data_IF_031911252440
#
_entry.id   IF_031911252440
#
_cell.length_a   1.000
_cell.length_b   1.000
_cell.length_c   1.000
_cell.angle_alpha   90.00
_cell.angle_beta   90.00
_cell.angle_gamma   90.00
#
_symmetry.space_group_name_H-M   'P 1'
#
loop_
_entity.id
_entity.type
_entity.pdbx_description
1 polymer ?
#
# COMPACT_ATOMS: atom_id res chain seq x y z
N UNK A 1 19.49 -18.14 7.79
CA UNK A 1 18.82 -17.04 7.05
C UNK A 1 19.91 -15.87 6.79
N UNK A 2 20.58 -15.63 7.92
CA UNK A 2 21.93 -14.68 7.39
C UNK A 2 22.66 -14.85 6.12
N UNK A 3 22.89 -15.91 6.13
CA UNK A 3 24.17 -15.94 4.51
C UNK A 3 23.44 -15.89 3.23
N UNK A 4 21.67 -16.50 3.64
CA UNK A 4 20.93 -15.86 2.62
C UNK A 4 20.54 -14.54 2.33
N UNK A 5 20.75 -13.54 3.25
CA UNK A 5 20.05 -12.07 3.60
C UNK A 5 21.65 -11.50 3.15
N UNK A 6 22.68 -11.91 3.04
CA UNK A 6 24.38 -11.44 2.87
C UNK A 6 24.33 -11.15 1.40
N UNK A 7 23.92 -13.27 1.08
CA UNK A 7 23.98 -13.04 -0.37
C UNK A 7 23.34 -12.46 -1.67
N UNK A 8 21.71 -12.40 -1.03
CA UNK A 8 21.05 -11.26 -1.59
C UNK A 8 21.39 -9.63 -1.54
N UNK A 9 22.03 -9.27 -0.35
CA UNK A 9 22.30 -7.62 -0.37
C UNK A 9 23.91 -7.61 -1.26
N UNK A 10 24.79 -8.29 -1.76
CA UNK A 10 25.46 -8.62 -2.30
C UNK A 10 25.26 -8.88 -3.65
N UNK A 11 24.48 -9.50 -3.84
CA UNK A 11 23.79 -9.28 -5.18
C UNK A 11 22.76 -7.87 -5.64
N UNK A 12 22.09 -7.66 -4.93
CA UNK A 12 21.89 -6.46 -5.09
C UNK A 12 22.66 -5.15 -5.03
N UNK A 13 24.19 -5.31 -4.59
CA UNK A 13 25.16 -4.11 -4.46
C UNK A 13 24.34 -2.62 -4.59
N UNK A 14 23.55 -2.10 -3.56
CA UNK A 14 22.99 -1.16 -3.63
C UNK A 14 22.11 -1.02 -4.48
N UNK A 15 21.54 -1.40 -5.58
CA UNK A 15 21.03 -1.27 -6.50
C UNK A 15 19.53 -1.03 -6.31
N UNK A 16 18.71 0.13 -6.90
CA UNK A 16 17.35 -0.22 -6.54
C UNK A 16 16.70 -1.22 -6.70
N UNK A 17 15.38 -1.66 -5.93
CA UNK A 17 15.10 -2.85 -5.92
C UNK A 17 13.35 -2.20 -6.74
N UNK A 18 12.99 -3.72 -7.23
CA UNK A 18 11.83 -3.20 -7.81
C UNK A 18 10.53 -4.89 -7.83
N UNK A 19 9.68 -4.44 -7.34
CA UNK A 19 8.77 -5.45 -6.75
C UNK A 19 7.07 -5.13 -6.94
N UNK A 20 6.12 -6.07 -7.46
CA UNK A 20 4.75 -5.59 -7.57
C UNK A 20 4.26 -5.84 -5.95
N UNK A 21 3.52 -5.13 -5.85
CA UNK A 21 3.50 -4.27 -4.06
C UNK A 21 4.45 -4.75 -3.67
N UNK A 22 5.86 -3.77 -3.60
CA UNK A 22 6.90 -3.59 -3.28
C UNK A 22 6.91 -3.93 -1.70
N UNK A 23 6.51 -2.70 -0.87
CA UNK A 23 6.55 -2.93 0.79
C UNK A 23 6.34 -4.18 1.64
N UNK A 24 4.95 -5.46 0.38
CA UNK A 24 5.02 -6.66 1.28
C UNK A 24 7.15 -7.27 1.45
N UNK A 25 7.72 -7.54 -0.30
CA UNK A 25 8.85 -8.13 -0.22
C UNK A 25 9.82 -7.61 0.90
N UNK A 26 9.64 -5.72 0.84
CA UNK A 26 10.41 -5.07 1.68
C UNK A 26 10.48 -5.23 3.00
N UNK A 27 9.21 -5.46 3.44
CA UNK A 27 9.22 -5.38 5.09
C UNK A 27 9.53 -6.87 5.37
N UNK A 28 9.49 -8.27 4.64
CA UNK A 28 9.87 -9.39 5.06
C UNK A 28 11.69 -8.86 4.87
N UNK A 29 12.37 -8.67 3.94
CA UNK A 29 13.78 -8.53 3.91
C UNK A 29 13.88 -7.71 4.71
N UNK A 30 13.23 -6.35 5.29
CA UNK A 30 13.97 -6.12 6.17
C UNK A 30 13.68 -6.66 7.73
N UNK A 31 12.44 -7.24 8.08
CA UNK A 31 12.28 -8.29 9.27
C UNK A 31 13.44 -8.84 9.72
N UNK A 32 13.90 -9.48 8.42
CA UNK A 32 15.00 -10.75 8.41
C UNK A 32 16.15 -9.95 8.90
N UNK A 33 16.42 -8.65 8.01
CA UNK A 33 18.11 -7.95 8.43
C UNK A 33 18.05 -7.57 9.43
N UNK A 34 17.01 -6.91 10.43
CA UNK A 34 16.42 -6.38 11.82
C UNK A 34 17.15 -7.56 12.69
N UNK A 35 16.92 -8.87 12.29
CA UNK A 35 16.99 -9.63 13.57
C UNK A 35 18.14 -10.34 13.35
N UNK A 36 18.97 -9.61 12.55
CA UNK A 36 20.64 -10.85 12.30
C UNK A 36 21.62 -9.28 12.09
N UNK A 37 20.84 -8.21 12.89
CA UNK A 37 21.87 -6.41 12.94
C UNK A 37 22.30 -6.57 11.61
N UNK A 38 21.64 -6.66 10.10
CA UNK A 38 22.32 -6.07 9.16
C UNK A 38 21.45 -4.91 8.65
N UNK A 39 22.49 -3.85 8.19
CA UNK A 39 21.55 -2.53 7.84
C UNK A 39 21.26 -2.84 6.71
N UNK A 40 19.99 -2.20 6.23
CA UNK A 40 19.04 -2.27 4.91
C UNK A 40 18.03 -1.18 5.02
N UNK A 41 18.19 -0.16 4.13
CA UNK A 41 17.50 0.88 3.79
C UNK A 41 17.45 1.02 2.67
N UNK A 42 17.08 0.17 1.48
CA UNK A 42 17.00 0.61 0.05
C UNK A 42 16.27 1.40 -0.52
N UNK A 43 16.48 1.55 -1.78
CA UNK A 43 15.65 2.85 -2.33
C UNK A 43 14.83 1.29 -3.23
N UNK A 44 13.90 1.74 -3.31
CA UNK A 44 12.60 0.63 -4.49
C UNK A 44 11.50 1.63 -5.15
N UNK A 45 10.93 0.85 -6.14
CA UNK A 45 10.17 1.14 -6.77
C UNK A 45 8.90 0.51 -7.22
N UNK A 46 7.69 0.58 -6.81
CA UNK A 46 6.58 -0.40 -6.62
C UNK A 46 5.84 -0.56 -7.95
N UNK A 47 5.77 -1.70 -8.71
CA UNK A 47 5.17 -1.40 -9.96
C UNK A 47 3.50 -1.47 -9.93
N UNK A 48 3.15 -1.89 -8.60
CA UNK A 48 1.61 -1.75 -8.11
C UNK A 48 1.44 -0.19 -8.48
N UNK A 49 2.01 0.59 -7.31
CA UNK A 49 1.80 1.91 -7.45
C UNK A 49 1.83 2.85 -8.59
N UNK A 50 2.94 2.54 -9.83
CA UNK A 50 2.85 2.66 -10.91
C UNK A 50 1.56 2.27 -11.87
N UNK A 51 1.71 1.21 -11.93
CA UNK A 51 0.13 0.92 -12.68
C UNK A 51 -1.33 1.72 -12.04
N UNK A 52 -1.56 2.06 -10.75
CA UNK A 52 -2.60 2.27 -10.17
C UNK A 52 -2.13 3.72 -10.21
N UNK A 53 -1.25 4.53 -11.05
CA UNK A 53 -1.45 6.01 -11.13
C UNK A 53 -1.38 6.27 -12.87
N UNK A 54 -0.73 5.19 -13.51
CA UNK A 54 -0.52 5.20 -14.76
C UNK A 54 -1.20 4.79 -15.79
N UNK A 55 -2.25 3.76 -15.34
CA UNK A 55 -3.46 3.05 -16.10
C UNK A 55 -4.79 3.54 -15.21
N UNK A 56 -5.09 4.17 -14.68
CA UNK A 56 -6.21 4.89 -14.57
C UNK A 56 -7.14 4.44 -14.85
N UNK A 57 -7.68 3.62 -16.02
CA UNK A 57 -8.60 2.65 -16.68
C UNK A 57 -9.01 1.17 -16.22
N UNK A 58 -7.70 0.88 -15.41
CA UNK A 58 -7.66 -0.56 -14.97
C UNK A 58 -8.54 -0.35 -13.70
N UNK A 59 -9.24 -1.10 -13.55
CA UNK A 59 -10.15 -1.58 -11.94
C UNK A 59 -9.09 -2.44 -11.14
N UNK A 60 -8.46 -3.29 -11.85
CA UNK A 60 -7.45 -4.82 -11.35
C UNK A 60 -6.26 -4.39 -11.43
N UNK A 61 -5.28 -4.25 -10.70
CA UNK A 61 -4.11 -4.64 -10.79
C UNK A 61 -3.24 -5.53 -10.06
N UNK A 62 -3.75 -6.83 -10.70
CA UNK A 62 -2.81 -7.98 -10.28
C UNK A 62 -1.68 -7.74 -11.53
N UNK A 63 -0.65 -8.69 -11.39
CA UNK A 63 0.35 -8.86 -12.03
C UNK A 63 -0.08 -9.17 -13.52
N UNK A 64 -1.15 -10.12 -13.54
CA UNK A 64 -1.17 -10.96 -14.80
C UNK A 64 -2.07 -9.54 -15.73
N UNK A 65 -2.72 -9.15 -14.58
CA UNK A 65 -3.94 -7.97 -15.61
C UNK A 65 -2.88 -7.02 -15.71
N UNK A 66 -2.05 -6.43 -15.26
CA UNK A 66 -1.49 -5.41 -15.88
C UNK A 66 -0.47 -6.05 -16.95
N UNK A 67 0.58 -7.09 -17.21
CA UNK A 67 0.80 -7.59 -18.14
C UNK A 67 -0.04 -7.94 -19.28
N UNK A 68 -1.01 -8.24 -19.26
CA UNK A 68 -1.76 -8.66 -20.32
C UNK A 68 -2.36 -7.05 -21.08
N UNK A 69 -2.58 -5.99 -20.21
CA UNK A 69 -2.47 -4.77 -20.64
C UNK A 69 -1.89 -4.24 -21.34
N UNK A 70 -0.85 -4.14 -21.19
CA UNK A 70 0.40 -3.89 -21.36
C UNK A 70 1.10 -4.74 -22.58
N UNK A 71 0.06 -5.78 -23.18
CA UNK A 71 0.57 -6.53 -24.45
C UNK A 71 2.15 -7.12 -24.27
N UNK A 72 2.25 -7.36 -22.74
CA UNK A 72 3.82 -8.09 -22.85
C UNK A 72 3.73 -9.61 -22.95
N UNK A 73 4.50 -10.28 -23.14
CA UNK A 73 4.69 -12.46 -23.04
C UNK A 73 3.63 -12.39 -22.01
N UNK A 74 2.92 -14.10 -22.39
CA UNK A 74 2.92 -14.64 -21.30
C UNK A 74 3.84 -15.29 -20.82
N UNK A 75 3.65 -15.15 -19.24
CA UNK A 75 4.21 -15.86 -18.33
C UNK A 75 3.76 -17.24 -17.67
N UNK A 76 4.72 -18.27 -16.83
CA UNK A 76 4.36 -19.07 -16.13
C UNK A 76 3.84 -18.43 -14.55
N UNK A 77 2.54 -17.84 -14.41
CA UNK A 77 2.73 -17.38 -12.56
C UNK A 77 3.13 -17.99 -11.64
N UNK A 78 3.21 -17.85 -10.55
CA UNK A 78 3.75 -18.71 -9.46
C UNK A 78 5.11 -18.96 -9.57
N UNK A 79 6.02 -18.58 -9.94
CA UNK A 79 7.34 -18.69 -10.64
C UNK A 79 8.12 -17.40 -9.87
N UNK A 80 8.67 -17.29 -8.91
CA UNK A 80 8.83 -15.50 -8.42
C UNK A 80 10.36 -15.31 -9.56
N UNK A 81 11.02 -16.33 -10.18
CA UNK A 81 11.64 -16.02 -10.94
C UNK A 81 11.14 -14.81 -12.31
N UNK A 82 10.17 -15.78 -12.43
CA UNK A 82 8.89 -15.25 -13.63
C UNK A 82 8.65 -14.45 -13.50
N UNK A 83 7.94 -14.31 -12.29
CA UNK A 83 7.04 -12.77 -12.22
C UNK A 83 7.93 -11.52 -11.59
N UNK A 84 9.45 -11.73 -11.36
CA UNK A 84 10.49 -11.21 -10.90
C UNK A 84 11.08 -10.22 -12.50
N UNK A 85 10.78 -11.03 -13.50
CA UNK A 85 11.05 -10.98 -14.50
C UNK A 85 9.87 -10.11 -15.62
N UNK A 86 8.70 -10.83 -14.88
CA UNK A 86 7.46 -9.75 -15.60
C UNK A 86 7.20 -8.37 -15.28
N UNK A 87 7.75 -7.83 -14.01
CA UNK A 87 7.94 -6.84 -13.06
C UNK A 87 9.00 -5.73 -13.63
N UNK A 88 10.04 -6.70 -14.34
CA UNK A 88 11.36 -5.47 -15.58
C UNK A 88 10.55 -5.69 -16.48
N UNK A 89 10.45 -5.99 -17.11
CA UNK A 89 9.14 -5.85 -18.61
C UNK A 89 8.17 -4.69 -18.53
N UNK A 90 7.40 -4.68 -16.88
CA UNK A 90 6.42 -4.15 -16.69
C UNK A 90 7.12 -2.29 -16.83
N UNK A 91 7.94 -2.06 -16.11
CA UNK A 91 8.61 -1.19 -16.08
C UNK A 91 9.36 -0.55 -17.04
N UNK A 92 9.82 -1.17 -18.09
CA UNK A 92 10.22 -0.44 -19.44
C UNK A 92 8.79 0.79 -19.87
N UNK A 93 7.49 0.09 -20.59
CA UNK A 93 6.22 1.21 -21.23
C UNK A 93 6.41 1.88 -19.29
N UNK A 94 6.05 1.50 -18.57
CA UNK A 94 6.30 2.46 -17.26
C UNK A 94 7.20 3.76 -17.76
N UNK A 95 8.66 3.84 -17.07
CA UNK A 95 9.20 4.18 -17.56
C UNK A 95 9.60 5.50 -18.42
N UNK A 96 8.86 4.87 -19.93
CA UNK A 96 8.49 5.34 -20.74
C UNK A 96 7.13 6.17 -20.95
N UNK A 97 6.43 6.18 -20.06
CA UNK A 97 5.27 6.62 -20.14
C UNK A 97 5.33 8.14 -18.80
N UNK A 98 6.54 7.93 -18.06
CA UNK A 98 6.81 8.34 -17.17
C UNK A 98 7.51 9.88 -17.66
N UNK A 99 8.48 9.44 -18.54
CA UNK A 99 9.24 10.12 -19.31
C UNK A 99 8.75 11.37 -20.10
N UNK A 100 7.97 10.39 -20.91
CA UNK A 100 7.08 11.41 -22.17
C UNK A 100 5.48 12.18 -21.78
N UNK A 101 4.98 11.56 -21.00
CA UNK A 101 3.71 12.46 -20.20
C UNK A 101 3.99 12.87 -19.17
N UNK A 102 4.62 13.05 -18.07
CA UNK A 102 5.06 13.62 -16.85
C UNK A 102 6.52 14.03 -16.80
N UNK A 103 7.49 13.75 -17.63
CA UNK A 103 8.69 14.55 -17.85
C UNK A 103 9.40 13.97 -16.17
N UNK A 104 9.61 12.95 -15.77
CA UNK A 104 10.21 12.28 -15.34
C UNK A 104 11.06 11.67 -15.43
N UNK A 105 12.16 11.87 -15.70
CA UNK A 105 13.80 11.22 -15.83
C UNK A 105 14.12 10.52 -14.38
N UNK A 106 14.34 10.55 -13.45
CA UNK A 106 14.93 10.21 -12.43
C UNK A 106 14.69 9.51 -11.51
N UNK A 107 14.68 8.39 -10.84
CA UNK A 107 13.97 7.17 -9.88
C UNK A 107 13.89 7.99 -8.98
N UNK A 108 14.45 8.80 -7.97
CA UNK A 108 14.22 9.31 -6.99
C UNK A 108 12.99 10.39 -7.26
N UNK A 109 12.34 10.74 -8.69
CA UNK A 109 11.43 11.52 -8.66
C UNK A 109 10.30 10.85 -8.81
N UNK A 110 10.27 9.85 -8.88
CA UNK A 110 9.13 8.50 -8.85
C UNK A 110 7.89 9.06 -8.15
N UNK A 111 8.87 8.61 -6.84
CA UNK A 111 8.02 8.19 -6.08
C UNK A 111 7.40 9.30 -5.08
N UNK A 112 7.56 10.49 -5.01
CA UNK A 112 7.51 12.24 -5.25
C UNK A 112 6.30 12.59 -5.82
N UNK A 113 6.62 11.92 -7.07
CA UNK A 113 5.27 12.46 -8.16
C UNK A 113 4.25 11.44 -8.02
N UNK A 114 4.26 10.02 -8.04
CA UNK A 114 3.19 9.17 -7.68
C UNK A 114 2.17 9.57 -6.79
N UNK A 115 3.49 10.54 -5.12
CA UNK A 115 1.79 10.57 -4.32
C UNK A 115 1.58 12.03 -5.03
N UNK A 116 1.85 12.78 -5.87
CA UNK A 116 1.16 13.91 -6.13
C UNK A 116 -0.11 13.61 -6.94
N UNK A 117 0.30 12.59 -7.85
CA UNK A 117 -1.07 11.99 -9.30
C UNK A 117 -2.23 11.12 -8.32
N UNK A 118 -1.58 10.81 -6.87
CA UNK A 118 -2.89 10.07 -6.47
C UNK A 118 -3.97 10.77 -6.31
N UNK A 119 -4.90 10.94 -6.46
CA UNK A 119 -6.10 11.65 -6.80
C UNK A 119 -6.31 11.87 -5.14
N UNK A 120 -7.11 13.59 -4.80
CA UNK A 120 -7.64 13.61 -3.68
C UNK A 120 -8.46 13.27 -3.29
N UNK A 121 -8.66 11.72 -2.27
CA UNK A 121 -9.77 10.97 -2.41
C UNK A 121 -9.38 9.06 -2.30
N UNK A 122 -8.16 9.40 -3.31
CA UNK A 122 -7.88 7.70 -3.56
C UNK A 122 -7.35 6.84 -2.71
N UNK A 123 -8.58 5.95 -1.81
CA UNK A 123 -8.63 5.44 -1.03
C UNK A 123 -7.70 5.03 -0.32
N UNK A 124 -6.99 5.59 0.90
CA UNK A 124 -6.44 5.52 1.88
C UNK A 124 -7.07 3.77 2.80
N UNK A 125 -5.69 3.23 2.27
CA UNK A 125 -5.74 1.73 2.52
C UNK A 125 -6.62 1.39 2.26
N UNK A 126 -6.88 0.13 1.24
CA UNK A 126 -8.21 -0.87 0.98
C UNK A 126 -9.21 -1.80 1.63
N UNK A 127 -8.60 -1.33 3.14
CA UNK A 127 -9.35 -2.06 4.60
C UNK A 127 -9.06 -1.06 5.85
N UNK A 128 -10.35 -1.04 5.85
CA UNK A 128 -10.75 -0.51 6.68
C UNK A 128 -9.77 -0.84 7.92
N UNK A 129 -9.48 0.62 8.85
CA UNK A 129 -8.34 0.48 10.40
C UNK A 129 -9.48 0.22 11.20
N UNK A 130 -9.07 -1.34 12.14
CA UNK A 130 -9.60 -1.02 13.60
C UNK A 130 -9.60 -0.06 14.69
N UNK A 131 -10.39 0.54 15.19
CA UNK A 131 -10.76 1.22 16.34
C UNK A 131 -11.62 0.75 17.08
N UNK A 132 -11.28 1.29 18.46
CA UNK A 132 -11.97 1.29 19.20
C UNK A 132 -13.00 2.55 19.91
N UNK A 133 -13.77 2.68 20.27
CA UNK A 133 -15.02 3.38 20.61
C UNK A 133 -15.31 3.32 21.58
N UNK A 134 -15.11 4.56 22.86
CA UNK A 134 -15.94 4.12 24.36
C UNK A 134 -16.49 5.36 24.20
N UNK A 135 -17.79 5.23 25.14
CA UNK A 135 -19.00 6.02 25.39
C UNK A 135 -18.52 6.97 26.98
N UNK A 136 -18.28 7.99 27.16
CA UNK A 136 -17.46 8.75 28.21
C UNK A 136 -18.99 9.26 28.97
N UNK A 137 -20.13 9.22 28.33
CA UNK A 137 -20.97 9.78 28.71
C UNK A 137 -22.60 9.30 28.19
N UNK A 138 -23.90 10.06 28.76
CA UNK A 138 -24.79 10.05 27.96
C UNK A 138 -24.77 10.03 26.54
N UNK A 139 -24.50 11.53 26.31
CA UNK A 139 -23.97 12.26 25.19
C UNK A 139 -22.91 10.97 24.11
N UNK A 140 -21.98 10.65 24.42
CA UNK A 140 -21.19 9.86 23.54
C UNK A 140 -21.89 8.43 23.67
N UNK A 141 -22.81 8.07 24.24
CA UNK A 141 -23.38 6.48 24.27
C UNK A 141 -24.63 7.18 23.24
N UNK A 142 -25.08 8.07 22.46
CA UNK A 142 -25.79 8.23 22.06
C UNK A 142 -25.28 8.34 20.66
N UNK A 143 -24.24 8.71 20.49
CA UNK A 143 -23.20 9.61 19.37
C UNK A 143 -22.49 7.93 19.11
N UNK A 144 -22.64 7.40 20.06
CA UNK A 144 -22.15 5.95 19.62
C UNK A 144 -22.97 4.85 19.10
N UNK A 145 -24.37 5.09 19.56
CA UNK A 145 -25.52 3.48 18.57
C UNK A 145 -25.70 4.97 17.05
N UNK A 146 -25.38 6.37 17.22
CA UNK A 146 -25.57 6.48 15.72
C UNK A 146 -24.38 6.17 15.20
N UNK A 147 -23.25 6.17 15.01
CA UNK A 147 -22.28 5.79 14.72
C UNK A 147 -22.47 4.12 13.88
N UNK A 148 -22.49 3.59 15.03
CA UNK A 148 -23.30 1.87 14.68
C UNK A 148 -23.86 1.76 13.98
N UNK A 149 -25.21 2.13 14.18
CA UNK A 149 -26.61 2.17 13.05
C UNK A 149 -25.71 2.77 11.48
N UNK A 150 -25.43 3.85 11.31
CA UNK A 150 -24.79 4.52 9.93
C UNK A 150 -23.57 3.42 9.37
N UNK A 151 -22.69 2.70 10.45
CA UNK A 151 -21.98 1.56 9.99
C UNK A 151 -22.25 0.90 9.29
N UNK A 152 -23.28 0.44 9.81
CA UNK A 152 -24.24 -0.85 9.43
C UNK A 152 -25.34 -0.77 7.96
N UNK A 153 -26.05 0.18 8.42
CA UNK A 153 -26.78 0.92 7.41
C UNK A 153 -26.62 1.65 6.20
N UNK A 154 -25.92 2.44 5.90
CA UNK A 154 -25.07 3.34 5.37
C UNK A 154 -24.13 2.96 4.77
N UNK A 155 -22.86 2.78 5.60
CA UNK A 155 -21.20 2.44 5.05
C UNK A 155 -20.82 1.32 5.29
N UNK A 156 -21.47 -0.02 5.34
CA UNK A 156 -21.39 -1.32 5.34
C UNK A 156 -20.89 -1.41 3.86
N UNK A 157 -19.12 -1.86 3.71
CA UNK A 157 -18.91 -2.68 2.71
C UNK A 157 -17.95 -4.21 3.32
N UNK A 158 -18.86 -5.30 3.09
CA UNK A 158 -18.23 -6.68 3.62
C UNK A 158 -18.28 -6.90 5.21
N UNK A 159 -17.58 -4.84 5.86
CA UNK A 159 -17.86 -4.90 7.46
C UNK A 159 -18.31 -3.57 7.58
N UNK A 160 -18.79 -3.28 8.88
CA UNK A 160 -19.13 -1.87 9.69
C UNK A 160 -17.70 -0.74 9.17
N UNK A 161 -18.00 0.19 8.55
CA UNK A 161 -17.23 1.24 8.12
C UNK A 161 -17.69 2.27 9.32
N UNK A 162 -16.74 2.86 9.24
CA UNK A 162 -16.98 4.43 9.95
C UNK A 162 -16.06 5.23 9.17
N UNK A 163 -17.16 6.27 8.51
CA UNK A 163 -15.72 7.28 8.20
C UNK A 163 -14.95 8.41 8.77
N UNK A 164 -14.31 8.71 8.51
CA UNK A 164 -13.57 9.79 9.62
C UNK A 164 -14.81 11.08 9.63
N UNK A 165 -15.12 11.52 8.81
CA UNK A 165 -15.98 12.49 8.64
C UNK A 165 -17.72 11.90 9.79
N UNK A 166 -18.25 11.12 9.84
CA UNK A 166 -19.13 10.72 10.53
C UNK A 166 -18.30 10.41 12.27
N UNK A 167 -17.22 9.78 12.43
CA UNK A 167 -16.56 9.93 13.27
C UNK A 167 -16.31 11.58 14.28
N UNK A 168 -16.12 12.50 13.16
CA UNK A 168 -15.46 13.49 13.75
C UNK A 168 -16.79 14.47 14.21
N UNK A 169 -17.95 14.21 13.52
CA UNK A 169 -19.59 14.65 13.46
C UNK A 169 -20.07 14.25 14.68
N UNK A 170 -19.43 13.16 15.15
CA UNK A 170 -20.38 12.39 16.53
C UNK A 170 -18.79 12.44 17.24
N UNK A 171 -17.89 13.12 17.39
CA UNK A 171 -16.82 12.90 18.65
C UNK A 171 -17.39 12.96 20.13
N UNK A 172 -17.81 13.83 20.43
CA UNK A 172 -18.67 14.70 21.58
C UNK A 172 -18.70 13.31 22.39
N UNK A 173 -18.19 13.34 23.72
CA UNK A 173 -18.21 12.04 24.88
C UNK A 173 -18.04 10.88 24.60
N UNK A 174 -16.88 10.83 23.49
CA UNK A 174 -16.09 9.80 23.04
C UNK A 174 -14.90 9.74 23.53
N UNK A 175 -14.54 8.76 23.76
CA UNK A 175 -13.30 8.38 23.88
C UNK A 175 -12.79 7.11 22.45
N UNK A 176 -11.72 7.61 21.88
CA UNK A 176 -11.14 7.12 21.12
C UNK A 176 -9.90 6.48 20.86
N UNK A 177 -9.78 5.26 20.59
CA UNK A 177 -8.37 4.43 20.79
C UNK A 177 -7.75 3.59 19.42
N UNK A 178 -7.03 3.65 19.21
CA UNK A 178 -5.90 2.91 18.28
C UNK A 178 -6.37 1.41 18.85
N UNK A 179 -7.02 0.51 17.90
CA UNK A 179 -7.45 -1.31 18.60
C UNK A 179 -6.10 -2.10 18.72
N UNK A 180 -5.87 -3.30 17.92
CA UNK A 180 -4.84 -3.45 17.84
C UNK A 180 -3.70 -3.21 16.33
N UNK A 181 -2.89 -4.24 16.02
CA UNK A 181 -2.08 -4.00 15.17
C UNK A 181 -2.62 -3.67 13.82
N UNK A 182 -3.86 -3.80 13.68
CA UNK A 182 -4.72 -3.37 12.37
C UNK A 182 -5.59 -2.04 12.82
N UNK A 183 -4.72 -1.56 13.79
CA UNK A 183 -5.68 -0.11 14.02
C UNK A 183 -4.29 0.91 13.07
N UNK A 184 -4.99 2.25 13.11
CA UNK A 184 -4.23 3.43 12.37
C UNK A 184 -3.01 3.65 12.87
N UNK A 185 -2.99 3.86 14.14
CA UNK A 185 -1.61 4.27 15.23
C UNK A 185 -0.54 3.36 14.86
N UNK A 186 -0.95 2.34 14.85
CA UNK A 186 0.00 0.85 15.17
C UNK A 186 0.75 0.45 13.66
N UNK A 187 -0.18 0.66 12.64
CA UNK A 187 0.26 1.07 11.40
C UNK A 187 1.16 2.30 10.76
N UNK A 188 1.27 3.18 11.64
CA UNK A 188 1.69 4.48 11.17
C UNK A 188 3.08 4.67 11.90
N UNK A 189 3.22 3.76 13.07
CA UNK A 189 4.11 3.43 13.68
C UNK A 189 5.34 2.51 13.56
N UNK A 190 4.91 1.35 12.46
CA UNK A 190 5.96 0.64 12.10
C UNK A 190 6.68 0.58 11.19
#
# INVERSE_FOLDING_TARGET
>A
PKEALTAFLDFVNGRPLAAHNAEFDISFIRAGCRREGIPFDPTYVDSLILAQNLLPQLHKFKLDIVAEYLDLPAFNHHRASDDAAMVAYMLIPFFQKMENELGIRRLQDINPQMLKLRPQGSKSSRFPKHIIILAKNKMGLKHLYQLISASNLQYFKRVPIIPKTELMAHREGLIIGSACEAGELFQAVK
#
